data_IF_117355155394
#
_entry.id   IF_117355155394
#
_cell.length_a   1.000
_cell.length_b   1.000
_cell.length_c   1.000
_cell.angle_alpha   90.00
_cell.angle_beta   90.00
_cell.angle_gamma   90.00
#
_symmetry.space_group_name_H-M   'P 1'
#
loop_
_entity.id
_entity.type
_entity.pdbx_description
1 polymer ?
#
# COMPACT_ATOMS: atom_id res chain seq x y z
N UNK A 1 7.77 -21.74 -1.82
CA UNK A 1 8.56 -20.56 -1.12
C UNK A 1 10.20 -20.52 -0.66
N UNK A 2 10.92 -21.46 0.32
CA UNK A 2 12.59 -21.37 0.36
C UNK A 2 13.09 -21.29 -0.63
N UNK A 3 12.93 -21.82 -1.72
CA UNK A 3 13.49 -21.47 -3.39
C UNK A 3 13.27 -20.38 -3.51
N UNK A 4 12.38 -19.72 -3.08
CA UNK A 4 12.65 -18.38 -4.48
C UNK A 4 13.23 -16.88 -3.40
N UNK A 5 13.71 -16.22 -4.47
CA UNK A 5 14.88 -15.35 -4.53
C UNK A 5 14.37 -13.94 -3.83
N UNK A 6 14.08 -14.13 -3.14
CA UNK A 6 13.81 -12.26 -2.34
C UNK A 6 13.67 -11.23 -3.33
N UNK A 7 12.24 -10.31 -3.24
CA UNK A 7 12.26 -9.36 -4.35
C UNK A 7 13.30 -8.43 -3.59
N UNK A 8 13.75 -8.21 -2.95
CA UNK A 8 14.60 -7.13 -2.89
C UNK A 8 16.15 -6.95 -3.23
N UNK A 9 16.29 -8.66 -3.86
CA UNK A 9 17.64 -9.11 -4.26
C UNK A 9 17.17 -9.18 -5.80
N UNK A 10 16.25 -8.92 -6.38
CA UNK A 10 15.39 -8.96 -8.08
C UNK A 10 15.87 -7.95 -8.66
N UNK A 11 16.11 -7.43 -9.82
CA UNK A 11 15.88 -6.64 -10.79
C UNK A 11 14.28 -6.33 -11.02
N UNK A 12 13.40 -5.54 -10.44
CA UNK A 12 12.30 -5.02 -10.62
C UNK A 12 11.67 -5.33 -12.16
N UNK A 13 12.50 -5.46 -13.03
CA UNK A 13 12.26 -5.96 -14.83
C UNK A 13 11.77 -7.15 -14.98
N UNK A 14 12.67 -8.20 -14.05
CA UNK A 14 12.36 -9.59 -14.35
C UNK A 14 11.21 -10.14 -12.87
N UNK A 15 10.69 -9.12 -12.66
CA UNK A 15 9.71 -9.75 -11.16
C UNK A 15 8.17 -9.92 -12.27
N UNK A 16 7.14 -11.09 -11.91
CA UNK A 16 6.06 -11.13 -12.57
C UNK A 16 5.34 -10.32 -12.29
N UNK A 17 4.45 -9.86 -12.93
CA UNK A 17 3.39 -8.83 -12.58
C UNK A 17 2.16 -9.60 -12.04
N UNK A 18 1.55 -9.30 -10.56
CA UNK A 18 0.58 -10.08 -9.97
C UNK A 18 -0.07 -8.94 -8.90
N UNK A 19 -1.52 -9.33 -8.42
CA UNK A 19 -2.38 -8.54 -7.53
C UNK A 19 -1.68 -7.86 -6.22
N UNK A 20 -0.46 -8.45 -5.83
CA UNK A 20 -0.05 -8.81 -4.50
C UNK A 20 1.44 -8.12 -5.13
N UNK A 21 1.90 -7.77 -6.47
CA UNK A 21 2.98 -6.59 -6.19
C UNK A 21 2.73 -5.71 -7.25
N UNK A 22 2.67 -4.44 -6.55
CA UNK A 22 2.74 -3.36 -7.08
C UNK A 22 3.86 -2.33 -7.33
N UNK A 23 3.81 -1.90 -8.44
CA UNK A 23 5.43 -0.92 -9.37
C UNK A 23 4.73 0.19 -9.59
N UNK A 24 5.70 1.18 -9.22
CA UNK A 24 5.85 2.68 -8.97
C UNK A 24 6.81 2.73 -9.48
N UNK A 25 6.84 4.25 -10.22
CA UNK A 25 7.84 5.15 -10.71
C UNK A 25 8.36 6.31 -9.60
N UNK A 26 9.69 6.52 -9.75
CA UNK A 26 10.02 7.70 -8.87
C UNK A 26 9.41 8.97 -8.79
N UNK A 27 8.98 9.68 -8.35
CA UNK A 27 8.27 10.98 -7.79
C UNK A 27 6.90 10.70 -7.96
N UNK A 28 6.12 9.47 -8.49
CA UNK A 28 5.11 9.21 -8.63
C UNK A 28 3.75 9.47 -7.32
N UNK A 29 2.93 10.19 -7.75
CA UNK A 29 1.98 10.21 -7.00
C UNK A 29 1.31 9.10 -6.61
N UNK A 30 0.83 8.64 -5.99
CA UNK A 30 -0.17 7.12 -5.88
C UNK A 30 -1.08 7.18 -4.87
N UNK A 31 -2.01 6.63 -5.44
CA UNK A 31 -3.56 6.61 -4.38
C UNK A 31 -4.03 5.01 -3.95
N UNK A 32 -3.53 4.97 -2.64
CA UNK A 32 -3.86 3.45 -2.35
C UNK A 32 -5.07 3.71 -1.63
N UNK A 33 -6.14 2.62 -2.59
CA UNK A 33 -7.71 2.54 -1.85
C UNK A 33 -7.34 1.05 -1.34
N UNK A 34 -8.22 1.33 0.26
CA UNK A 34 -8.15 0.45 0.87
C UNK A 34 -9.53 0.29 0.86
N UNK A 35 -10.17 -1.49 0.93
CA UNK A 35 -11.65 -1.55 0.64
C UNK A 35 -11.50 -2.35 1.77
N UNK A 36 -12.02 -2.18 2.92
CA UNK A 36 -12.76 -3.65 3.87
C UNK A 36 -14.15 -4.05 3.55
N UNK A 37 -14.17 -5.51 3.41
CA UNK A 37 -15.52 -6.39 3.07
C UNK A 37 -15.49 -7.15 3.74
N UNK A 38 -17.03 -8.00 3.53
CA UNK A 38 -17.45 -8.80 4.85
C UNK A 38 -18.02 -8.39 5.69
N UNK A 39 -19.00 -9.33 6.52
CA UNK A 39 -19.78 -9.09 7.41
C UNK A 39 -18.77 -9.33 8.92
N UNK A 40 -19.07 -8.20 9.52
CA UNK A 40 -18.06 -7.96 10.95
C UNK A 40 -16.94 -7.56 10.55
N UNK A 41 -16.23 -7.08 9.98
CA UNK A 41 -14.95 -7.16 9.60
C UNK A 41 -14.34 -6.28 10.51
N UNK A 42 -13.10 -6.24 11.29
CA UNK A 42 -12.40 -6.06 12.59
C UNK A 42 -11.70 -4.91 12.11
N UNK A 43 -11.12 -3.47 12.50
CA UNK A 43 -10.57 -2.89 12.34
C UNK A 43 -9.52 -3.16 12.01
N UNK A 44 -8.29 -2.98 10.15
CA UNK A 44 -7.10 -3.38 10.56
C UNK A 44 -6.47 -2.56 10.39
N UNK A 45 -5.46 -2.21 11.33
CA UNK A 45 -4.23 -1.44 11.68
C UNK A 45 -3.19 -1.50 10.45
N UNK A 46 -3.46 -0.69 8.72
CA UNK A 46 -2.21 -1.31 8.01
C UNK A 46 -1.09 -0.05 8.48
N UNK A 47 0.12 -0.73 7.45
CA UNK A 47 0.97 0.09 7.84
C UNK A 47 1.76 0.08 6.62
N UNK A 48 2.21 0.86 6.19
CA UNK A 48 3.25 1.18 5.25
C UNK A 48 5.07 1.55 5.34
N UNK A 49 5.61 0.50 5.14
CA UNK A 49 7.05 0.96 4.86
C UNK A 49 7.34 1.67 3.74
N UNK A 50 8.84 2.52 4.05
CA UNK A 50 9.55 3.33 3.54
C UNK A 50 8.81 4.66 3.95
N UNK A 51 8.00 5.68 3.37
CA UNK A 51 7.64 7.19 3.36
C UNK A 51 6.09 7.30 4.15
N UNK A 52 6.08 7.98 4.78
CA UNK A 52 4.57 7.86 5.30
C UNK A 52 3.73 8.67 4.02
N UNK A 53 2.40 7.99 4.36
CA UNK A 53 1.34 8.88 3.65
C UNK A 53 0.35 9.59 4.40
N UNK A 54 -0.12 10.42 3.38
CA UNK A 54 -1.78 11.05 3.75
C UNK A 54 -2.73 10.68 3.65
N UNK A 55 -3.40 10.53 4.92
CA UNK A 55 -4.46 10.04 4.91
C UNK A 55 -5.54 11.35 4.48
N UNK A 56 -6.32 10.75 2.68
CA UNK A 56 -6.73 11.87 2.58
C UNK A 56 -8.70 11.75 2.52
N UNK A 57 -8.88 10.27 3.38
CA UNK A 57 -10.49 9.90 3.40
C UNK A 57 -10.81 8.68 3.65
N UNK A 58 -11.92 8.73 3.97
CA UNK A 58 -12.63 7.33 4.27
C UNK A 58 -14.12 7.60 4.37
N UNK A 59 -14.72 6.34 4.09
CA UNK A 59 -16.47 6.08 3.78
C UNK A 59 -16.94 4.93 3.88
N UNK A 60 -17.97 5.10 4.49
CA UNK A 60 -19.09 3.57 4.26
C UNK A 60 -19.59 3.67 2.85
N UNK A 61 -19.63 2.17 2.48
CA UNK A 61 -20.70 1.79 0.65
C UNK A 61 -19.23 1.37 0.39
N UNK A 62 -19.51 0.67 -1.00
CA UNK A 62 -18.28 0.19 -2.17
C UNK A 62 -18.20 1.22 -2.40
N UNK A 63 -16.62 1.20 -2.57
CA UNK A 63 -15.48 2.49 -3.65
C UNK A 63 -16.06 1.53 -5.24
N UNK A 64 -16.72 2.48 -5.58
CA UNK A 64 -17.43 2.18 -7.24
C UNK A 64 -16.78 3.35 -7.95
N UNK A 65 -15.44 3.84 -7.94
CA UNK A 65 -15.10 5.34 -8.96
C UNK A 65 -13.42 4.29 -9.27
N UNK A 66 -13.15 5.21 -10.09
CA UNK A 66 -11.69 4.86 -10.84
C UNK A 66 -10.39 5.55 -10.33
N UNK A 67 -11.10 6.74 -10.02
CA UNK A 67 -10.40 7.65 -9.48
C UNK A 67 -10.47 8.49 -7.64
N UNK A 68 -9.96 8.70 -7.20
CA UNK A 68 -10.23 9.62 -6.42
C UNK A 68 -10.82 10.75 -6.85
N UNK A 69 -9.78 11.70 -7.85
CA UNK A 69 -10.53 12.72 -8.49
C UNK A 69 -12.52 12.10 -8.46
N UNK A 70 -12.58 11.77 -9.36
CA UNK A 70 -13.87 10.98 -9.32
C UNK A 70 -14.63 11.17 -8.17
N UNK A 71 -14.56 10.12 -7.22
CA UNK A 71 -14.89 10.06 -5.68
C UNK A 71 -15.20 11.51 -5.11
N UNK A 72 -14.23 11.97 -5.19
CA UNK A 72 -14.38 14.02 -4.80
C UNK A 72 -15.35 14.42 -5.27
N UNK A 73 -15.81 14.36 -6.71
CA UNK A 73 -16.57 15.14 -7.44
C UNK A 73 -17.99 14.33 -6.92
N UNK A 74 -18.21 13.18 -6.84
CA UNK A 74 -19.11 12.38 -6.55
C UNK A 74 -20.17 12.33 -5.06
N UNK A 75 -19.09 12.48 -4.46
CA UNK A 75 -19.29 12.91 -2.55
C UNK A 75 -19.55 13.63 -2.29
N UNK A 76 -20.08 14.18 -1.13
CA UNK A 76 -20.19 15.35 -0.40
C UNK A 76 -19.01 16.52 0.10
N UNK A 77 -19.12 17.03 -0.08
CA UNK A 77 -18.05 18.20 0.30
C UNK A 77 -17.95 17.75 1.85
N UNK A 78 -16.04 18.13 1.66
CA UNK A 78 -15.47 17.41 3.21
C UNK A 78 -14.99 15.96 3.43
N UNK A 79 -15.51 15.15 2.26
CA UNK A 79 -15.09 13.53 2.26
C UNK A 79 -13.96 13.25 2.38
N UNK A 80 -13.14 13.93 1.55
CA UNK A 80 -11.68 14.24 1.71
C UNK A 80 -10.85 15.42 1.47
N UNK A 81 -10.18 15.01 2.58
CA UNK A 81 -8.86 16.70 3.12
C UNK A 81 -7.69 16.75 2.42
N UNK A 82 -8.02 17.39 1.20
CA UNK A 82 -6.86 18.12 0.32
C UNK A 82 -5.62 19.29 0.60
N UNK A 83 -6.29 19.97 2.18
CA UNK A 83 -6.04 21.15 2.59
C UNK A 83 -4.78 20.54 3.04
N UNK A 84 -4.79 20.01 4.58
CA UNK A 84 -4.25 19.56 5.41
C UNK A 84 -4.44 17.99 5.83
N UNK A 85 -4.11 17.25 5.30
CA UNK A 85 -4.13 16.20 5.62
C UNK A 85 -3.20 15.23 6.60
N UNK A 86 -3.16 14.02 7.82
CA UNK A 86 -2.57 13.49 8.51
C UNK A 86 -1.91 13.05 7.93
N UNK A 87 -0.32 12.99 7.88
CA UNK A 87 0.33 12.13 7.51
C UNK A 87 1.02 11.12 8.40
N UNK A 88 0.95 9.97 7.78
CA UNK A 88 1.17 8.48 8.90
C UNK A 88 1.88 7.69 7.91
N UNK A 89 2.46 6.67 8.96
CA UNK A 89 3.08 5.60 8.11
C UNK A 89 1.93 4.31 9.26
N UNK A 90 1.19 4.39 10.01
CA UNK A 90 0.12 3.45 9.75
C UNK A 90 -1.15 4.27 10.46
N UNK A 91 -2.22 3.65 9.70
CA UNK A 91 -3.79 3.59 10.10
C UNK A 91 -4.65 2.71 10.02
N UNK A 92 -5.60 2.82 10.90
CA UNK A 92 -6.78 1.63 11.22
C UNK A 92 -7.61 2.00 10.10
N UNK A 93 -8.29 0.84 9.55
CA UNK A 93 -9.44 0.89 8.97
C UNK A 93 -10.37 1.49 9.49
N UNK A 94 -11.96 1.48 8.83
CA UNK A 94 -13.05 1.86 9.47
C UNK A 94 -13.37 0.35 9.98
N UNK A 95 -14.14 0.06 10.71
CA UNK A 95 -15.29 -1.39 11.05
C UNK A 95 -15.73 -1.46 10.17
N UNK A 96 -16.23 -2.75 9.63
CA UNK A 96 -17.23 -3.18 9.27
C UNK A 96 -18.23 -3.79 9.85
N UNK A 97 -19.31 -2.65 10.03
CA UNK A 97 -20.71 -3.60 11.10
C UNK A 97 -21.37 -4.02 10.10
N UNK A 98 -22.04 -3.71 8.76
CA UNK A 98 -23.09 -3.59 7.98
C UNK A 98 -22.90 -3.64 6.22
N UNK A 99 -21.80 -2.68 6.38
CA UNK A 99 -21.80 -2.22 4.73
C UNK A 99 -19.79 -2.05 4.25
N UNK A 100 -19.32 -2.37 3.27
CA UNK A 100 -17.83 -2.57 3.26
C UNK A 100 -17.95 -0.70 3.80
N UNK A 101 -16.45 -0.51 4.12
CA UNK A 101 -16.05 0.66 4.26
C UNK A 101 -14.75 1.02 3.26
N UNK A 102 -14.14 1.74 3.25
CA UNK A 102 -12.75 2.41 2.48
C UNK A 102 -12.48 3.63 2.42
N UNK A 103 -11.39 3.43 2.17
CA UNK A 103 -10.42 4.50 3.02
C UNK A 103 -9.02 4.86 1.51
N UNK A 104 -8.91 6.19 1.75
CA UNK A 104 -7.68 6.24 1.27
C UNK A 104 -6.25 7.27 1.76
N UNK A 105 -5.10 6.55 0.97
CA UNK A 105 -4.22 7.08 1.33
C UNK A 105 -3.39 7.50 0.38
N UNK A 106 -2.45 8.37 0.25
CA UNK A 106 -1.94 9.14 -1.15
C UNK A 106 -0.24 9.09 -0.33
N UNK A 107 0.90 9.07 -1.11
CA UNK A 107 2.06 9.14 -1.05
C UNK A 107 2.30 9.64 -2.60
N UNK A 108 3.81 9.73 -2.54
CA UNK A 108 4.54 10.45 -3.05
C UNK A 108 5.67 8.92 -3.32
N UNK A 109 6.04 8.62 -4.31
CA UNK A 109 7.49 7.65 -4.34
C UNK A 109 8.54 8.64 -4.25
N UNK A 110 9.46 8.45 -2.97
CA UNK A 110 10.36 9.30 -2.78
C UNK A 110 11.39 8.49 -2.45
N UNK A 111 11.54 7.13 -2.13
CA UNK A 111 12.46 6.17 -2.09
C UNK A 111 12.04 4.64 -3.11
N UNK A 112 13.12 5.11 -3.91
CA UNK A 112 13.42 3.32 -4.44
C UNK A 112 13.34 2.30 -3.69
N UNK A 113 12.81 0.83 -3.81
CA UNK A 113 12.89 -0.02 -3.37
C UNK A 113 12.28 -0.77 -3.10
N UNK A 114 12.05 -1.87 -2.46
CA UNK A 114 11.62 -3.31 -2.24
C UNK A 114 10.76 -2.79 -0.77
N UNK A 115 9.34 -2.33 -0.83
CA UNK A 115 8.15 -2.19 0.63
C UNK A 115 7.00 -3.24 0.92
N UNK A 116 7.20 -3.14 1.99
CA UNK A 116 5.82 -3.75 2.53
C UNK A 116 4.55 -3.16 2.47
N UNK A 117 3.62 -3.50 2.57
CA UNK A 117 2.23 -2.86 3.02
C UNK A 117 1.46 -3.58 3.65
N UNK A 118 0.71 -3.76 4.79
CA UNK A 118 0.27 -4.91 5.91
C UNK A 118 -0.54 -4.16 6.47
N UNK A 119 -1.47 -5.66 7.05
CA UNK A 119 -2.01 -5.30 8.49
C UNK A 119 -0.72 -5.24 9.07
N UNK A 120 -0.77 -5.09 10.26
CA UNK A 120 -0.27 -4.84 11.61
C UNK A 120 -0.31 -5.72 13.07
N UNK A 121 -1.66 -6.85 12.26
CA UNK A 121 -1.90 -7.37 13.57
C UNK A 121 -1.21 -9.10 12.85
N UNK A 122 -0.25 -9.31 13.89
CA UNK A 122 1.17 -10.33 13.70
C UNK A 122 0.03 -12.04 12.83
N UNK A 123 -1.24 -12.11 13.24
CA UNK A 123 -1.92 -13.13 12.72
C UNK A 123 -2.63 -12.78 11.31
N UNK A 124 -2.94 -11.55 11.02
CA UNK A 124 -3.09 -11.33 9.20
C UNK A 124 -2.04 -11.20 8.52
N UNK A 125 -0.96 -10.57 8.80
CA UNK A 125 0.57 -10.55 8.01
C UNK A 125 1.02 -11.85 7.94
N UNK A 126 0.86 -12.67 8.57
CA UNK A 126 1.13 -14.07 8.62
C UNK A 126 0.38 -14.70 7.91
N UNK A 127 -0.97 -14.49 7.85
CA UNK A 127 -2.07 -14.82 6.87
C UNK A 127 -2.16 -14.53 5.42
N UNK A 128 -1.54 -13.96 5.03
CA UNK A 128 -1.15 -13.13 4.23
C UNK A 128 -1.70 -11.79 3.75
N UNK A 129 -2.05 -11.24 4.67
CA UNK A 129 -2.54 -9.36 4.25
C UNK A 129 -1.85 -8.53 4.39
N UNK A 130 -0.89 -8.79 2.77
CA UNK A 130 0.19 -8.26 3.05
C UNK A 130 0.41 -7.81 1.51
N UNK A 131 0.73 -6.73 0.63
CA UNK A 131 1.39 -6.28 -0.66
C UNK A 131 2.54 -5.88 -0.53
N UNK A 132 3.30 -6.34 -1.37
CA UNK A 132 4.77 -6.00 -2.31
C UNK A 132 4.67 -4.66 -2.78
N UNK A 133 5.42 -3.49 -2.13
CA UNK A 133 5.81 -2.16 -3.27
C UNK A 133 6.69 -2.21 -3.70
N UNK A 134 7.35 -2.28 -5.20
CA UNK A 134 8.24 -2.11 -5.61
C UNK A 134 8.40 -0.57 -6.06
N UNK A 135 8.79 0.47 -5.25
CA UNK A 135 9.08 1.82 -5.62
C UNK A 135 10.22 2.12 -6.20
N UNK A 136 9.59 3.19 -7.27
CA UNK A 136 10.83 3.73 -7.58
C UNK A 136 11.54 2.48 -8.71
N UNK A 137 11.07 1.76 -9.72
CA UNK A 137 11.78 1.00 -10.45
C UNK A 137 12.38 1.02 -11.61
N UNK A 138 12.48 2.44 -11.67
CA UNK A 138 13.18 3.19 -13.28
C UNK A 138 13.92 4.05 -12.01
N UNK A 139 14.48 3.81 -10.99
CA UNK A 139 15.59 4.17 -10.48
C UNK A 139 16.14 3.32 -9.08
N UNK A 140 15.46 2.05 -9.64
CA UNK A 140 16.15 0.78 -8.16
C UNK A 140 17.63 1.02 -7.72
N UNK A 141 17.86 0.44 -7.00
CA UNK A 141 19.75 0.70 -6.30
C UNK A 141 20.02 -0.48 -6.36
N UNK A 142 21.16 -0.68 -6.36
CA UNK A 142 21.57 -1.91 -6.48
C UNK A 142 22.10 -2.09 -5.41
N UNK A 143 21.57 -3.69 -5.16
CA UNK A 143 22.11 -4.30 -3.66
C UNK A 143 23.86 -4.39 -3.61
N UNK A 144 23.97 -3.72 -1.80
CA UNK A 144 25.37 -3.92 -1.43
C UNK A 144 26.09 -5.16 -1.66
N UNK A 145 27.00 -5.17 -1.97
CA UNK A 145 27.69 -6.87 -2.22
C UNK A 145 27.93 -7.81 -1.23
N UNK A 146 27.55 -6.96 -0.04
CA UNK A 146 28.06 -7.78 1.34
C UNK A 146 26.55 -8.50 1.87
N UNK A 147 25.30 -7.63 0.93
CA UNK A 147 24.17 -8.38 0.97
C UNK A 147 23.96 -9.68 0.22
N UNK A 148 24.69 -9.61 -0.62
CA UNK A 148 24.52 -10.80 -1.86
C UNK A 148 25.09 -11.94 -1.04
N UNK A 149 26.73 -11.99 -0.56
CA UNK A 149 27.52 -12.97 -0.26
C UNK A 149 27.04 -13.31 0.95
N UNK A 150 26.40 -13.06 1.94
CA UNK A 150 24.95 -13.51 3.57
C UNK A 150 23.98 -14.27 2.77
N UNK A 151 23.51 -14.30 1.71
CA UNK A 151 22.57 -14.86 1.49
C UNK A 151 22.76 -16.40 0.44
N UNK A 152 24.19 -16.51 -0.21
CA UNK A 152 24.82 -17.51 -0.59
C UNK A 152 24.40 -17.59 -1.85
N UNK A 153 23.95 -15.95 -2.71
CA UNK A 153 23.91 -15.91 -4.22
C UNK A 153 25.11 -15.33 -4.71
#
# INVERSE_FOLDING_TARGET
>A
LEDQTPLLFEDPSNVESSDLILKTNSGQWVDLVIKTQGPLAQPHPMHKHSNKAYVLGKGIGNWTWNTVSEAAAALPAGTFNFANPPLRDGYTTTPNEVNSTWMVLRYQVTNPGAFLFHCHVQTHVAGGMAVAMLDGVDDWPKVPPNMLMATGL
#
